data_IF_518294639281
#
_entry.id   IF_518294639281
#
_cell.length_a   1.000
_cell.length_b   1.000
_cell.length_c   1.000
_cell.angle_alpha   90.00
_cell.angle_beta   90.00
_cell.angle_gamma   90.00
#
_symmetry.space_group_name_H-M   'P 1'
#
loop_
_entity.id
_entity.type
_entity.pdbx_description
1 polymer ?
#
# COMPACT_ATOMS: atom_id res chain seq x y z
N UNK A 1 -1.45 9.28 -13.90
CA UNK A 1 -0.54 10.25 -12.36
C UNK A 1 -1.20 8.95 -11.18
N UNK A 2 -2.35 8.13 -10.55
CA UNK A 2 -2.29 7.61 -9.52
C UNK A 2 -1.07 6.03 -9.71
N UNK A 3 -1.35 5.86 -10.66
CA UNK A 3 -0.22 4.90 -11.17
C UNK A 3 1.44 5.35 -11.78
N UNK A 4 1.21 6.34 -11.67
CA UNK A 4 2.66 7.53 -11.78
C UNK A 4 3.53 7.16 -10.60
N UNK A 5 2.14 7.74 -9.42
CA UNK A 5 3.06 7.89 -8.25
C UNK A 5 3.07 6.35 -7.15
N UNK A 6 2.73 5.85 -7.73
CA UNK A 6 3.00 4.06 -7.02
C UNK A 6 4.25 4.04 -7.55
N UNK A 7 4.14 3.72 -8.90
CA UNK A 7 5.58 3.50 -9.49
C UNK A 7 6.28 4.23 -8.87
N UNK A 8 6.63 5.65 -9.25
CA UNK A 8 7.73 5.93 -8.63
C UNK A 8 7.87 5.82 -7.24
N UNK A 9 7.09 6.12 -6.09
CA UNK A 9 7.02 5.48 -4.60
C UNK A 9 7.48 4.45 -4.62
N UNK A 10 7.38 3.20 -5.33
CA UNK A 10 8.13 1.91 -5.43
C UNK A 10 9.64 1.81 -5.48
N UNK A 11 9.64 2.59 -7.08
CA UNK A 11 10.90 2.76 -7.05
C UNK A 11 12.37 3.36 -6.27
N UNK A 12 11.41 4.66 -5.55
CA UNK A 12 12.10 5.51 -4.28
C UNK A 12 12.32 4.49 -3.06
N UNK A 13 11.54 3.33 -3.41
CA UNK A 13 11.55 2.50 -1.81
C UNK A 13 13.01 2.43 -1.20
N UNK A 14 12.98 1.99 0.35
CA UNK A 14 14.61 2.50 1.07
C UNK A 14 14.14 1.31 2.13
N UNK A 15 15.63 0.44 1.93
CA UNK A 15 15.69 -0.86 2.56
C UNK A 15 16.14 -0.28 4.45
N UNK A 16 14.48 -0.59 5.09
CA UNK A 16 15.44 -0.61 6.47
C UNK A 16 16.28 -1.63 6.98
N UNK A 17 16.90 -1.96 7.95
CA UNK A 17 17.84 -2.12 8.73
C UNK A 17 18.29 -3.96 8.28
N UNK A 18 18.59 -4.44 9.57
CA UNK A 18 18.95 -6.21 9.15
C UNK A 18 17.78 -6.84 8.23
N UNK A 19 16.83 -7.02 8.58
CA UNK A 19 15.77 -7.32 8.38
C UNK A 19 15.19 -6.95 6.47
N UNK A 20 16.05 -6.27 6.13
CA UNK A 20 15.63 -5.85 4.33
C UNK A 20 14.01 -5.36 3.91
N UNK A 21 13.46 -4.77 5.26
CA UNK A 21 11.83 -4.52 4.59
C UNK A 21 11.87 -3.84 4.12
N UNK A 22 11.55 -3.19 3.03
CA UNK A 22 11.02 -2.39 2.51
C UNK A 22 9.74 -1.20 2.54
N UNK A 23 10.24 -0.10 2.84
CA UNK A 23 8.70 1.00 3.08
C UNK A 23 8.94 1.52 2.04
N UNK A 24 7.68 1.88 1.10
CA UNK A 24 7.05 2.63 0.25
C UNK A 24 5.60 2.80 0.56
N UNK A 25 5.32 3.75 -0.07
CA UNK A 25 3.87 4.37 -0.48
C UNK A 25 3.18 3.96 -1.68
N UNK A 26 3.43 2.92 -2.54
CA UNK A 26 2.96 2.19 -3.58
C UNK A 26 1.55 1.61 -2.73
N UNK A 27 1.45 1.53 -1.31
CA UNK A 27 0.27 1.22 -1.02
C UNK A 27 -0.86 1.97 -1.02
N UNK A 28 -0.34 3.18 -0.82
CA UNK A 28 -1.01 3.93 -0.90
C UNK A 28 -1.66 4.75 -2.57
N UNK A 29 -0.95 4.41 -3.52
CA UNK A 29 -1.63 4.12 -5.00
C UNK A 29 -1.94 3.35 -5.21
N UNK A 30 -2.33 2.10 -4.52
CA UNK A 30 -2.92 1.23 -4.75
C UNK A 30 -4.32 1.17 -4.14
N UNK A 31 -4.55 2.16 -3.20
CA UNK A 31 -5.62 2.23 -2.19
C UNK A 31 -6.63 3.46 -3.32
N UNK A 32 -5.68 4.08 -3.20
CA UNK A 32 -6.64 5.52 -4.11
C UNK A 32 -6.75 4.74 -5.72
N UNK A 33 -6.53 4.23 -6.06
CA UNK A 33 -6.70 3.69 -7.34
C UNK A 33 -8.18 2.74 -6.98
N UNK A 34 -8.32 1.88 -5.66
CA UNK A 34 -9.25 0.85 -5.40
C UNK A 34 -10.64 1.65 -5.21
N UNK A 35 -10.19 3.21 -4.51
CA UNK A 35 -11.18 3.62 -4.00
C UNK A 35 -11.66 4.89 -5.35
N UNK A 36 -11.11 5.37 -6.16
CA UNK A 36 -11.37 6.39 -7.26
C UNK A 36 -12.08 5.43 -8.29
N UNK A 37 -11.08 4.27 -8.83
CA UNK A 37 -11.32 3.84 -10.01
C UNK A 37 -11.75 2.18 -10.26
N UNK A 38 -12.17 1.81 -9.07
CA UNK A 38 -12.63 0.70 -8.68
C UNK A 38 -11.45 -0.40 -8.61
N UNK A 39 -12.11 -1.84 -8.66
CA UNK A 39 -11.08 -2.81 -8.51
C UNK A 39 -10.39 -3.28 -9.50
N UNK A 40 -11.10 -3.13 -11.05
CA UNK A 40 -10.13 -4.01 -12.08
C UNK A 40 -8.97 -3.09 -12.68
N UNK A 41 -9.59 -1.14 -12.14
CA UNK A 41 -7.91 -0.35 -12.53
C UNK A 41 -7.33 -0.64 -11.30
N UNK A 42 -7.71 -0.88 -10.38
CA UNK A 42 -6.44 -1.02 -9.28
C UNK A 42 -5.81 -2.23 -9.35
N UNK A 43 -6.28 -3.44 -9.42
CA UNK A 43 -5.57 -4.68 -9.88
C UNK A 43 -4.74 -4.24 -11.27
N UNK A 44 -4.43 -3.68 -12.06
CA UNK A 44 -3.56 -3.38 -12.89
C UNK A 44 -2.67 -2.42 -12.53
N UNK A 45 -3.25 -1.37 -11.76
CA UNK A 45 -2.13 -0.75 -11.09
C UNK A 45 -0.96 -1.45 -10.05
N UNK A 46 -1.79 -2.27 -9.47
CA UNK A 46 -0.54 -3.26 -8.75
C UNK A 46 -0.09 -4.17 -9.10
N UNK A 47 -0.28 -4.75 -10.48
CA UNK A 47 0.50 -5.58 -11.07
C UNK A 47 1.41 -4.66 -11.73
N UNK A 48 1.29 -3.61 -12.65
CA UNK A 48 2.25 -2.55 -13.05
C UNK A 48 3.31 -2.00 -12.29
N UNK A 49 2.76 -1.69 -10.76
CA UNK A 49 3.64 -1.43 -9.36
C UNK A 49 4.80 -2.45 -9.66
N UNK A 50 4.29 -3.50 -9.69
CA UNK A 50 5.44 -4.82 -8.76
C UNK A 50 5.81 -5.25 -9.90
N UNK A 51 5.23 -5.51 -11.34
CA UNK A 51 5.89 -5.23 -12.64
C UNK A 51 7.34 -4.50 -13.21
N UNK A 52 7.25 -3.11 -12.51
CA UNK A 52 8.36 -2.20 -12.75
C UNK A 52 9.11 -2.31 -11.92
N UNK A 53 8.47 -2.01 -10.46
CA UNK A 53 9.57 -2.68 -9.22
C UNK A 53 10.88 -3.69 -9.51
N UNK A 54 10.27 -4.65 -10.02
CA UNK A 54 11.06 -5.92 -10.20
C UNK A 54 12.10 -5.41 -11.48
N UNK A 55 11.73 -4.27 -12.55
CA UNK A 55 13.24 -4.06 -13.11
C UNK A 55 14.57 -3.87 -12.56
N UNK A 56 14.12 -2.93 -11.32
CA UNK A 56 15.20 -2.28 -10.31
C UNK A 56 15.45 -3.34 -9.41
N UNK A 57 14.75 -4.43 -8.58
CA UNK A 57 15.49 -5.60 -7.74
C UNK A 57 15.38 -6.83 -8.29
N UNK A 58 14.86 -6.91 -9.21
CA UNK A 58 15.44 -8.36 -9.58
C UNK A 58 15.09 -9.04 -8.52
N UNK A 59 14.08 -9.72 -8.16
CA UNK A 59 13.55 -10.73 -6.97
C UNK A 59 13.86 -11.85 -7.95
N UNK A 60 13.84 -13.17 -6.98
CA UNK A 60 13.34 -14.49 -7.36
C UNK A 60 12.29 -14.32 -8.56
N UNK A 61 12.55 -15.29 -9.62
CA UNK A 61 11.28 -15.63 -10.17
C UNK A 61 9.84 -16.31 -9.83
N UNK A 62 9.91 -16.62 -8.49
CA UNK A 62 9.03 -17.37 -7.70
C UNK A 62 8.05 -16.02 -6.94
N UNK A 63 9.38 -15.48 -6.51
CA UNK A 63 8.74 -14.07 -5.65
C UNK A 63 7.79 -13.27 -6.48
N UNK A 64 8.17 -12.85 -7.43
CA UNK A 64 7.57 -11.91 -8.26
C UNK A 64 6.33 -12.97 -8.86
N UNK A 65 6.27 -13.59 -9.11
CA UNK A 65 4.53 -14.41 -9.25
C UNK A 65 3.62 -14.01 -8.27
N UNK A 66 3.85 -14.60 -6.96
CA UNK A 66 3.72 -14.34 -5.59
C UNK A 66 3.21 -13.14 -5.34
N UNK A 67 4.11 -11.61 -5.77
CA UNK A 67 4.08 -10.29 -5.31
C UNK A 67 2.52 -9.96 -6.64
N UNK A 68 2.72 -10.53 -7.96
CA UNK A 68 2.49 -9.88 -8.87
C UNK A 68 0.45 -10.43 -8.52
N UNK A 69 0.38 -11.70 -8.28
CA UNK A 69 -0.91 -12.33 -7.86
C UNK A 69 -1.38 -11.75 -6.56
N UNK A 70 -0.66 -11.16 -5.54
CA UNK A 70 -0.80 -10.45 -4.43
C UNK A 70 -1.63 -9.06 -4.74
N UNK A 71 -0.90 -8.64 -5.14
CA UNK A 71 -0.70 -7.18 -5.54
C UNK A 71 -2.22 -6.59 -6.63
N UNK A 72 -2.41 -7.58 -8.05
CA UNK A 72 -3.45 -7.79 -8.67
C UNK A 72 -4.47 -8.27 -7.88
N UNK A 73 -4.76 -9.16 -6.95
CA UNK A 73 -6.41 -9.57 -5.84
C UNK A 73 -6.45 -8.51 -4.82
N UNK A 74 -5.14 -8.36 -4.21
CA UNK A 74 -5.77 -7.37 -3.08
C UNK A 74 -6.39 -6.34 -3.86
N UNK A 75 -5.99 -5.08 -5.21
CA UNK A 75 -6.28 -3.91 -5.60
C UNK A 75 -7.88 -4.38 -5.90
N UNK A 76 -8.07 -5.48 -6.62
CA UNK A 76 -9.19 -5.86 -6.99
C UNK A 76 -10.62 -6.20 -5.78
N UNK A 77 -9.57 -7.03 -5.16
CA UNK A 77 -10.81 -7.15 -3.93
C UNK A 77 -11.11 -6.24 -3.28
N UNK A 78 -10.26 -5.19 -2.75
CA UNK A 78 -10.69 -3.79 -2.00
C UNK A 78 -11.55 -3.20 -3.08
N UNK A 79 -11.06 -2.89 -4.36
CA UNK A 79 -12.09 -2.09 -4.84
C UNK A 79 -13.60 -2.64 -4.92
N UNK A 80 -13.40 -3.92 -5.04
CA UNK A 80 -14.93 -4.38 -5.18
C UNK A 80 -15.54 -4.10 -3.63
N UNK A 81 -14.56 -4.67 -2.46
CA UNK A 81 -15.19 -4.72 -1.39
C UNK A 81 -15.48 -2.91 -0.91
N UNK A 82 -15.36 -1.76 -1.27
CA UNK A 82 -15.45 -0.62 -0.82
C UNK A 82 -16.76 0.07 -1.56
N UNK A 83 -16.93 -0.57 -3.36
CA UNK A 83 -18.10 -0.09 -3.93
C UNK A 83 -19.11 -0.68 -3.79
N UNK A 84 -18.94 -1.87 -3.42
CA UNK A 84 -20.49 -2.72 -2.86
C UNK A 84 -20.68 -2.36 -1.38
N UNK A 85 -19.47 -1.96 -0.89
CA UNK A 85 -20.04 -1.98 0.90
C UNK A 85 -20.91 -0.48 0.89
N UNK A 86 -20.10 0.71 -0.15
CA UNK A 86 -21.03 1.69 -0.08
C UNK A 86 -22.36 2.13 -0.69
N UNK A 87 -22.11 1.11 -2.07
CA UNK A 87 -23.45 0.63 -2.66
C UNK A 87 -24.89 0.42 -1.53
N UNK A 88 -24.03 -0.55 -1.09
CA UNK A 88 -25.04 -1.50 0.41
C UNK A 88 -25.01 -0.72 1.44
N UNK A 89 -24.58 0.44 1.37
CA UNK A 89 -25.19 1.02 2.88
C UNK A 89 -25.48 2.43 2.89
N UNK A 90 -25.28 2.89 0.95
CA UNK A 90 -26.06 4.14 0.85
C UNK A 90 -25.64 5.27 1.02
N UNK A 91 -24.30 5.16 1.20
CA UNK A 91 -23.19 6.75 1.14
C UNK A 91 -22.72 6.93 0.16
N UNK A 92 -22.66 8.24 0.13
CA UNK A 92 -21.77 8.84 -0.75
C UNK A 92 -20.44 9.78 -0.51
N UNK A 93 -19.93 10.25 -1.19
CA UNK A 93 -18.62 11.49 -0.98
C UNK A 93 -18.91 12.32 -0.22
N UNK A 94 -20.30 12.84 0.19
CA UNK A 94 -20.69 13.57 1.39
C UNK A 94 -20.53 13.31 2.40
N UNK A 95 -21.18 12.05 2.69
CA UNK A 95 -21.07 11.16 3.78
C UNK A 95 -20.10 11.03 4.50
N UNK A 96 -19.96 10.75 5.90
CA UNK A 96 -18.92 10.55 6.81
C UNK A 96 -18.77 9.03 6.44
N UNK A 97 -19.58 8.30 6.15
CA UNK A 97 -19.84 6.94 6.02
C UNK A 97 -18.96 6.66 4.93
N UNK A 98 -18.67 7.59 4.28
CA UNK A 98 -18.22 7.35 2.82
C UNK A 98 -16.56 7.06 2.79
N UNK A 99 -15.84 8.13 3.63
CA UNK A 99 -14.88 7.85 4.71
C UNK A 99 -14.57 6.60 5.46
N UNK A 100 -15.29 5.80 6.07
CA UNK A 100 -15.20 5.19 7.23
C UNK A 100 -14.72 4.11 6.66
N UNK A 101 -16.02 3.85 5.11
CA UNK A 101 -15.49 2.65 4.06
C UNK A 101 -14.20 2.94 3.53
N UNK A 102 -13.62 4.14 3.42
CA UNK A 102 -12.04 3.69 3.06
C UNK A 102 -11.18 3.47 3.60
N UNK A 103 -11.19 3.56 5.31
CA UNK A 103 -10.67 3.20 6.12
C UNK A 103 -10.27 1.49 6.40
N UNK A 104 -11.97 0.98 6.36
CA UNK A 104 -12.35 -0.56 6.05
C UNK A 104 -11.74 -0.84 5.22
N UNK A 105 -11.95 -0.84 3.95
CA UNK A 105 -11.63 -1.01 2.74
C UNK A 105 -10.08 -1.00 2.60
N UNK A 106 -9.02 0.29 3.42
CA UNK A 106 -7.86 0.26 3.85
C UNK A 106 -7.47 -1.05 4.63
N UNK A 107 -7.93 -1.38 5.71
CA UNK A 107 -7.83 -2.62 6.73
C UNK A 107 -7.67 -3.73 5.70
N UNK A 108 -8.76 -4.16 4.72
CA UNK A 108 -9.20 -5.44 4.64
C UNK A 108 -7.94 -5.50 2.98
N UNK A 109 -7.27 -4.18 2.35
CA UNK A 109 -6.29 -4.47 1.81
C UNK A 109 -4.80 -4.90 2.11
N UNK A 110 -4.79 -4.45 3.74
CA UNK A 110 -3.53 -4.80 4.73
C UNK A 110 -3.85 -6.23 4.64
N UNK A 111 -4.81 -6.83 5.32
CA UNK A 111 -4.88 -8.29 5.02
C UNK A 111 -4.79 -8.97 3.83
N UNK A 112 -5.49 -8.66 3.10
CA UNK A 112 -5.25 -9.67 1.74
C UNK A 112 -3.65 -9.23 1.22
N UNK A 113 -3.02 -8.33 1.59
CA UNK A 113 -1.66 -8.57 0.95
C UNK A 113 -1.01 -9.32 1.98
N UNK A 114 -1.40 -9.01 3.44
CA UNK A 114 0.12 -9.81 4.13
C UNK A 114 -0.41 -11.00 4.40
N UNK A 115 -1.59 -11.87 4.28
CA UNK A 115 -1.82 -13.00 4.34
C UNK A 115 -1.16 -14.04 3.37
N UNK A 116 -0.80 -13.85 1.59
CA UNK A 116 -0.30 -14.51 1.00
C UNK A 116 0.94 -14.28 1.44
N UNK A 117 1.28 -13.55 1.81
CA UNK A 117 3.02 -13.50 1.73
C UNK A 117 3.79 -13.63 3.01
N UNK A 118 2.80 -13.53 4.10
CA UNK A 118 3.11 -14.44 5.49
C UNK A 118 3.10 -15.93 5.05
N UNK A 119 1.97 -16.17 4.94
CA UNK A 119 1.53 -17.58 4.33
C UNK A 119 2.82 -18.18 3.93
N UNK A 120 2.98 -18.07 2.39
CA UNK A 120 3.89 -18.47 1.68
C UNK A 120 5.44 -18.12 2.43
N UNK A 121 5.43 -17.46 3.16
CA UNK A 121 6.97 -17.74 3.98
C UNK A 121 6.85 -18.54 5.57
N UNK A 122 6.12 -18.41 6.05
CA UNK A 122 5.69 -19.82 7.18
C UNK A 122 5.94 -21.25 6.59
N UNK A 123 5.36 -21.41 5.05
CA UNK A 123 5.02 -22.92 4.73
C UNK A 123 6.65 -22.88 3.59
N UNK A 124 7.44 -21.94 3.48
CA UNK A 124 8.88 -21.92 2.90
C UNK A 124 9.99 -22.00 3.78
N UNK A 125 9.71 -20.95 5.08
CA UNK A 125 10.85 -21.15 6.20
C UNK A 125 10.31 -22.28 7.09
N UNK A 126 9.24 -22.57 7.13
CA UNK A 126 8.82 -23.64 8.31
C UNK A 126 8.54 -23.20 9.54
N UNK A 127 8.27 -22.05 9.84
CA UNK A 127 8.05 -21.52 11.00
C UNK A 127 6.69 -21.21 11.12
N UNK A 128 5.96 -20.90 12.07
CA UNK A 128 4.46 -20.94 12.22
C UNK A 128 4.42 -19.42 11.93
N UNK A 129 2.98 -19.45 11.14
CA UNK A 129 2.31 -18.23 10.85
C UNK A 129 2.13 -17.42 11.29
N UNK A 130 1.45 -17.82 12.77
CA UNK A 130 1.54 -16.82 14.25
C UNK A 130 3.12 -15.87 14.42
N UNK A 131 3.75 -16.58 14.23
CA UNK A 131 5.17 -16.12 14.24
C UNK A 131 5.15 -15.26 13.32
N UNK A 132 5.14 -15.37 12.42
CA UNK A 132 5.14 -13.43 11.20
C UNK A 132 4.34 -12.92 11.46
N UNK A 133 3.33 -12.92 12.06
CA UNK A 133 2.20 -12.16 12.13
C UNK A 133 2.95 -10.78 13.47
N UNK A 134 3.26 -11.84 14.55
CA UNK A 134 3.72 -11.30 15.37
C UNK A 134 5.38 -10.40 15.49
N UNK A 135 5.98 -11.17 14.79
CA UNK A 135 7.50 -10.67 14.52
C UNK A 135 7.12 -9.22 13.15
N UNK A 136 6.10 -9.22 11.69
CA UNK A 136 6.11 -8.47 10.84
C UNK A 136 5.24 -7.89 10.82
N UNK A 137 3.94 -8.17 11.23
CA UNK A 137 3.23 -7.06 11.16
C UNK A 137 2.81 -6.10 12.74
N UNK A 138 2.53 -6.64 13.78
CA UNK A 138 2.25 -6.36 15.22
C UNK A 138 3.36 -5.21 14.89
N UNK A 139 4.31 -4.84 14.78
CA UNK A 139 5.11 -3.66 15.10
C UNK A 139 4.79 -2.88 14.00
N UNK A 140 4.44 -3.03 13.06
CA UNK A 140 4.12 -2.25 11.53
C UNK A 140 2.92 -1.56 11.63
N UNK A 141 1.85 -2.91 12.73
CA UNK A 141 0.43 -2.25 12.59
C UNK A 141 -0.12 -0.88 13.03
N UNK A 142 0.44 -0.15 13.53
CA UNK A 142 -0.20 1.45 14.59
C UNK A 142 0.76 1.91 13.12
N UNK A 143 1.63 1.88 12.19
CA UNK A 143 1.93 2.77 11.22
C UNK A 143 0.94 2.62 10.34
N UNK A 144 0.87 1.17 9.35
CA UNK A 144 -0.16 1.00 9.04
C UNK A 144 -1.91 2.01 8.87
N UNK A 145 -1.95 1.72 9.93
CA UNK A 145 -3.48 2.30 10.79
C UNK A 145 -3.31 3.74 10.81
N UNK A 146 -2.49 4.44 11.05
CA UNK A 146 -2.44 5.62 10.59
C UNK A 146 -1.70 6.08 9.15
N UNK A 147 -0.97 4.91 8.35
CA UNK A 147 -1.53 5.01 6.61
C UNK A 147 -2.96 5.01 6.16
N UNK A 148 -4.01 4.28 6.81
CA UNK A 148 -5.26 4.18 6.72
C UNK A 148 -5.96 5.32 7.01
N UNK A 149 -5.55 6.54 7.91
CA UNK A 149 -6.38 7.70 8.18
C UNK A 149 -5.90 8.57 7.05
N UNK A 150 -3.99 8.56 7.15
CA UNK A 150 -4.09 9.66 5.94
C UNK A 150 -4.66 9.10 4.78
N UNK A 151 -5.02 7.87 3.92
CA UNK A 151 -5.43 7.49 2.79
C UNK A 151 -6.81 7.91 2.56
N UNK A 152 -7.38 7.77 4.26
CA UNK A 152 -9.02 8.88 4.13
C UNK A 152 -8.86 9.98 4.05
N UNK A 153 -7.43 10.67 4.49
CA UNK A 153 -7.58 12.35 4.56
C UNK A 153 -7.13 12.55 2.72
N UNK A 154 -6.43 11.73 1.94
CA UNK A 154 -5.96 11.73 0.89
C UNK A 154 -7.66 11.87 -0.17
N UNK A 155 -8.13 10.57 0.10
CA UNK A 155 -9.46 10.64 -0.53
C UNK A 155 -10.51 11.81 -0.16
N UNK A 156 -10.31 12.01 0.39
CA UNK A 156 -11.25 13.71 0.88
C UNK A 156 -10.38 15.14 0.02
N UNK A 157 -9.66 14.81 -0.01
CA UNK A 157 -8.82 16.13 -0.42
C UNK A 157 -8.80 15.68 -2.16
N UNK A 158 -8.63 14.41 -2.63
CA UNK A 158 -9.11 14.23 -3.87
C UNK A 158 -10.55 14.72 -4.54
N UNK A 159 -11.76 14.38 -3.59
CA UNK A 159 -13.03 14.41 -3.47
C UNK A 159 -13.10 15.39 -3.82
N UNK A 160 -12.55 16.76 -2.95
CA UNK A 160 -13.09 18.07 -3.23
C UNK A 160 -12.30 18.82 -3.52
N UNK A 161 -11.28 18.58 -4.05
CA UNK A 161 -9.63 19.13 -4.77
C UNK A 161 -9.41 18.84 -6.19
N UNK A 162 -10.25 17.64 -6.49
CA UNK A 162 -9.97 16.81 -7.84
C UNK A 162 -8.58 16.53 -8.03
N UNK A 163 -8.26 16.71 -9.11
CA UNK A 163 -6.97 16.31 -9.57
C UNK A 163 -5.61 17.36 -8.56
N UNK A 164 -5.70 18.42 -8.93
CA UNK A 164 -5.12 19.19 -8.38
C UNK A 164 -5.10 18.46 -6.78
N UNK A 165 -5.91 18.44 -5.84
CA UNK A 165 -5.73 17.51 -4.26
C UNK A 165 -4.92 15.90 -4.21
N UNK A 166 -4.97 15.45 -5.37
CA UNK A 166 -3.98 14.20 -6.01
C UNK A 166 -2.55 14.64 -5.98
N UNK A 167 -2.43 15.74 -6.77
CA UNK A 167 -0.91 16.38 -7.09
C UNK A 167 -0.52 16.47 -6.19
N UNK A 168 -0.82 17.36 -5.15
CA UNK A 168 -0.06 17.80 -3.65
C UNK A 168 -0.15 16.67 -2.87
N UNK A 169 -0.92 15.45 -2.75
CA UNK A 169 -0.45 14.28 -1.98
C UNK A 169 0.32 13.61 -2.45
N UNK A 170 0.27 13.41 -4.00
CA UNK A 170 1.33 13.01 -4.51
C UNK A 170 2.94 13.34 -4.45
N UNK A 171 2.90 14.84 -4.48
CA UNK A 171 4.09 15.36 -3.73
C UNK A 171 4.79 15.82 -2.42
N UNK A 172 3.74 15.31 -1.79
CA UNK A 172 3.99 15.79 -0.06
C UNK A 172 4.04 14.23 0.23
N UNK A 173 3.88 13.29 -0.67
CA UNK A 173 4.12 11.70 -0.08
C UNK A 173 5.93 11.56 -0.78
N UNK A 174 5.78 12.13 -1.63
CA UNK A 174 7.77 11.89 -2.23
C UNK A 174 8.14 12.78 -1.16
N UNK A 175 7.84 13.72 -0.96
CA UNK A 175 8.97 14.67 0.27
C UNK A 175 9.39 13.61 1.45
N UNK A 176 7.56 12.93 2.11
CA UNK A 176 8.43 12.53 3.19
C UNK A 176 9.07 11.35 2.74
N UNK A 177 8.99 10.05 1.93
CA UNK A 177 10.24 9.36 1.70
C UNK A 177 11.02 9.86 1.72
N UNK A 178 11.64 10.47 1.11
CA UNK A 178 12.85 11.38 0.59
C UNK A 178 13.31 11.69 2.37
N UNK A 179 12.52 12.35 3.15
CA UNK A 179 13.06 12.81 4.35
C UNK A 179 13.28 11.78 5.39
N UNK A 180 12.52 10.79 5.11
CA UNK A 180 12.21 9.48 6.20
C UNK A 180 13.79 8.53 5.24
N UNK A 181 14.24 8.34 4.35
CA UNK A 181 15.35 7.55 3.73
C UNK A 181 16.26 8.63 3.95
N UNK A 182 16.49 9.68 3.74
CA UNK A 182 17.75 10.47 4.61
C UNK A 182 18.10 10.62 6.02
N UNK A 183 16.51 10.68 6.66
CA UNK A 183 16.68 10.87 7.88
C UNK A 183 17.88 9.18 8.80
N UNK A 184 17.03 7.69 7.89
CA UNK A 184 17.83 6.59 8.30
C UNK A 184 19.07 6.72 7.98
N UNK A 185 19.54 7.13 6.84
CA UNK A 185 20.92 7.12 6.30
C UNK A 185 21.81 7.97 7.37
N UNK A 186 20.99 9.17 7.50
CA UNK A 186 22.07 9.64 8.88
C UNK A 186 21.78 9.25 10.25
N UNK A 187 21.33 8.26 10.81
CA UNK A 187 21.02 7.28 11.95
C UNK A 187 22.49 6.62 11.60
N UNK A 188 22.66 5.99 10.35
CA UNK A 188 23.32 4.55 9.99
C UNK A 188 24.92 5.41 9.89
N UNK A 189 25.09 6.29 9.15
CA UNK A 189 25.95 6.76 9.49
C UNK A 189 26.64 7.51 10.56
N UNK A 190 25.63 7.94 12.15
CA UNK A 190 26.22 8.00 13.13
C UNK A 190 26.49 7.05 13.85
N UNK A 191 26.11 5.64 13.69
CA UNK A 191 26.67 4.40 14.32
C UNK A 191 27.56 3.68 13.97
N UNK A 192 28.13 4.38 12.90
CA UNK A 192 29.39 3.86 12.03
C UNK A 192 30.45 4.90 12.35
#
# INVERSE_FOLDING_TARGET
MIASFAIISDLTSVETGPTKLRVSGSGLGLMLAAVLLGGGPAALVGALTIGVGWVRWREAAHLLRLNLATWAWSGLATGLFFHAGTQAAGVGPQDVGFYLMVFAAFTVSLILNFLPIAGYASYHDGDAFVQKVREALAPLLSAQLFSGLLTMCAVYLAVQLGTVGLAVLGLTFVIFQYLIGELLKSKQRSEE
#
